data_IF_872506562043
#
_entry.id   IF_872506562043
#
_cell.length_a   1.000
_cell.length_b   1.000
_cell.length_c   1.000
_cell.angle_alpha   90.00
_cell.angle_beta   90.00
_cell.angle_gamma   90.00
#
_symmetry.space_group_name_H-M   'P 1'
#
loop_
_entity.id
_entity.type
_entity.pdbx_description
1 polymer ?
#
# COMPACT_ATOMS: atom_id res chain seq x y z
N UNK A 1 9.95 -7.33 29.97
CA UNK A 1 9.55 -5.95 29.91
C UNK A 1 8.67 -5.64 28.81
N UNK A 2 7.28 -6.04 29.57
CA UNK A 2 5.82 -5.36 28.57
C UNK A 2 6.17 -3.71 28.36
N UNK A 3 6.86 -3.27 27.35
CA UNK A 3 6.50 -1.95 26.94
C UNK A 3 4.84 -1.60 26.98
N UNK A 4 4.56 -0.83 27.86
CA UNK A 4 3.29 -0.36 27.34
C UNK A 4 2.82 -0.02 26.30
N UNK A 5 2.13 -1.28 25.99
CA UNK A 5 1.58 -0.60 24.63
C UNK A 5 0.30 0.93 24.35
N UNK A 6 1.38 1.37 24.32
CA UNK A 6 0.86 3.15 23.86
C UNK A 6 -0.40 3.01 22.73
N UNK A 7 -2.31 3.26 23.82
CA UNK A 7 -3.48 3.27 23.06
C UNK A 7 -3.19 4.73 22.25
N UNK A 8 -2.54 5.64 21.96
CA UNK A 8 -3.03 6.52 21.16
C UNK A 8 -1.59 6.50 20.25
N UNK A 9 -2.80 6.64 19.08
CA UNK A 9 -1.74 7.11 17.32
C UNK A 9 -0.93 8.55 17.64
N UNK A 10 0.56 7.90 16.98
CA UNK A 10 1.20 9.59 17.21
C UNK A 10 1.57 9.32 15.51
N UNK A 11 1.07 10.68 14.95
CA UNK A 11 1.76 11.10 13.78
C UNK A 11 2.92 11.96 14.00
N UNK A 12 3.88 12.45 12.79
CA UNK A 12 4.92 13.23 12.95
C UNK A 12 4.45 14.51 12.62
N UNK A 13 4.98 15.59 13.02
CA UNK A 13 4.46 16.64 13.42
C UNK A 13 4.90 17.22 11.37
N UNK A 14 5.48 17.19 11.50
CA UNK A 14 5.61 17.51 9.52
C UNK A 14 4.08 16.99 9.17
N UNK A 15 3.20 16.14 9.35
CA UNK A 15 2.31 15.62 8.72
C UNK A 15 0.56 16.95 9.00
N UNK A 16 1.02 17.64 10.11
CA UNK A 16 0.01 18.53 10.14
C UNK A 16 0.17 20.04 10.22
N UNK A 17 -0.64 20.60 9.83
CA UNK A 17 -0.69 21.92 8.85
C UNK A 17 -2.13 22.12 7.93
N UNK A 18 -1.76 23.31 7.18
CA UNK A 18 -2.53 23.52 5.88
C UNK A 18 -1.32 22.71 4.86
N UNK A 19 -2.42 22.68 3.70
CA UNK A 19 -1.70 21.67 2.43
C UNK A 19 -0.09 22.06 2.40
N UNK A 20 -0.04 23.47 1.76
CA UNK A 20 1.06 24.25 1.44
C UNK A 20 2.44 23.96 2.89
N UNK A 21 1.55 24.19 4.15
CA UNK A 21 2.66 23.77 5.22
C UNK A 21 3.45 22.71 5.41
N UNK A 22 2.03 21.43 5.75
CA UNK A 22 3.01 19.97 5.48
C UNK A 22 3.76 19.89 3.99
N UNK A 23 3.09 20.58 2.74
CA UNK A 23 3.94 19.95 1.66
C UNK A 23 5.42 20.38 1.63
N UNK A 24 5.43 21.50 2.43
CA UNK A 24 7.25 22.44 2.29
C UNK A 24 7.69 21.44 3.64
N UNK A 25 6.90 20.81 4.36
CA UNK A 25 7.84 20.34 5.94
C UNK A 25 7.98 18.98 5.27
N UNK A 26 7.43 18.41 4.51
CA UNK A 26 7.54 17.07 3.74
C UNK A 26 8.33 16.69 3.35
N UNK A 27 8.51 18.07 2.18
CA UNK A 27 9.79 17.99 1.33
C UNK A 27 11.04 18.09 1.84
N UNK A 28 11.45 19.35 3.36
CA UNK A 28 12.65 19.17 4.30
C UNK A 28 12.66 17.94 4.70
N UNK A 29 11.58 17.31 5.28
CA UNK A 29 12.54 15.97 5.38
C UNK A 29 12.41 15.03 4.57
N UNK A 30 12.12 14.60 3.48
CA UNK A 30 12.88 14.04 2.29
C UNK A 30 14.08 14.50 2.28
N UNK A 31 14.31 15.62 2.29
CA UNK A 31 16.07 16.04 1.50
C UNK A 31 16.54 15.55 2.90
N UNK A 32 16.09 16.03 4.16
CA UNK A 32 16.93 15.74 5.99
C UNK A 32 17.07 14.09 5.49
N UNK A 33 16.16 13.45 4.97
CA UNK A 33 16.53 11.67 5.17
C UNK A 33 17.13 11.24 4.05
N UNK A 34 17.53 11.38 2.81
CA UNK A 34 18.01 11.18 1.80
C UNK A 34 19.58 12.41 1.96
N UNK A 35 19.50 12.85 2.76
CA UNK A 35 21.33 13.65 3.26
C UNK A 35 21.77 12.22 4.46
N UNK A 36 21.56 12.54 5.34
CA UNK A 36 21.43 11.14 6.59
C UNK A 36 21.63 9.75 5.87
N UNK A 37 20.70 9.10 5.03
CA UNK A 37 20.51 7.83 4.53
C UNK A 37 21.91 7.59 3.75
N UNK A 38 22.74 8.93 3.42
CA UNK A 38 23.77 9.13 1.82
C UNK A 38 25.28 8.85 3.12
N UNK A 39 24.73 9.56 4.38
CA UNK A 39 26.18 9.82 5.40
C UNK A 39 26.53 8.07 6.05
N UNK A 40 24.95 7.90 6.31
CA UNK A 40 25.05 6.54 7.46
C UNK A 40 24.36 5.90 7.08
N UNK A 41 23.86 5.37 6.18
CA UNK A 41 22.94 4.14 5.67
C UNK A 41 21.72 4.11 6.44
N UNK A 42 21.09 5.03 6.90
CA UNK A 42 19.81 4.91 7.66
C UNK A 42 18.98 6.03 8.06
N UNK A 43 18.00 5.71 7.81
CA UNK A 43 17.03 7.15 8.02
C UNK A 43 16.71 7.88 9.78
N UNK A 44 17.01 8.84 9.71
CA UNK A 44 16.69 9.54 10.92
C UNK A 44 15.21 9.02 11.39
N UNK A 45 14.91 9.14 12.81
CA UNK A 45 13.57 9.04 13.29
C UNK A 45 12.61 10.49 13.20
N UNK A 46 11.58 11.08 12.57
CA UNK A 46 10.71 11.88 13.06
C UNK A 46 11.09 13.31 13.77
N UNK A 47 11.44 14.44 13.87
CA UNK A 47 12.04 15.51 14.93
C UNK A 47 11.17 15.26 15.95
N UNK A 48 9.64 15.25 15.57
CA UNK A 48 8.60 15.29 16.44
C UNK A 48 7.77 14.42 16.18
N UNK A 49 7.40 13.17 17.07
CA UNK A 49 5.99 13.05 17.21
C UNK A 49 5.14 13.54 18.37
N UNK A 50 3.74 13.24 17.24
CA UNK A 50 2.61 14.14 18.27
C UNK A 50 1.56 13.09 18.20
N UNK A 51 0.92 13.11 19.46
CA UNK A 51 -0.04 12.26 19.61
C UNK A 51 -1.69 12.92 18.90
N UNK A 52 -2.27 11.90 18.15
CA UNK A 52 -3.32 12.56 17.48
C UNK A 52 -4.61 12.57 18.88
N UNK A 53 -5.28 13.30 18.59
CA UNK A 53 -6.64 13.15 19.66
C UNK A 53 -7.37 12.16 19.20
N UNK A 54 -8.02 11.05 20.47
CA UNK A 54 -8.93 9.84 19.65
C UNK A 54 -10.60 10.53 18.94
N UNK A 55 -10.51 9.89 17.81
CA UNK A 55 -11.48 10.19 17.14
C UNK A 55 -11.67 11.29 16.25
N UNK A 56 -9.98 12.02 15.93
CA UNK A 56 -9.35 13.23 15.05
C UNK A 56 -9.26 12.07 13.41
N UNK A 57 -9.23 13.51 12.52
CA UNK A 57 -9.88 12.87 11.25
C UNK A 57 -8.28 12.81 10.65
N UNK A 58 -7.78 11.93 10.04
CA UNK A 58 -6.37 11.95 9.40
C UNK A 58 -7.17 11.63 8.00
N UNK A 59 -6.10 12.36 7.23
CA UNK A 59 -6.71 12.58 5.74
C UNK A 59 -5.61 11.27 5.23
N UNK A 60 -6.00 10.59 4.79
CA UNK A 60 -4.98 8.79 4.05
C UNK A 60 -5.19 9.14 2.69
N UNK A 61 -5.53 9.85 1.79
CA UNK A 61 -5.82 9.45 0.56
C UNK A 61 -5.90 11.17 -0.35
N UNK A 62 -5.35 11.53 -1.04
CA UNK A 62 -4.94 12.74 -1.70
C UNK A 62 -6.58 13.96 -2.44
N UNK A 63 -7.47 12.69 -2.59
CA UNK A 63 -8.45 12.39 -3.65
C UNK A 63 -9.74 13.32 -3.22
N UNK A 64 -10.00 13.08 -1.39
CA UNK A 64 -10.59 13.44 -0.76
C UNK A 64 -10.09 14.87 0.19
N UNK A 65 -8.98 15.58 -0.15
CA UNK A 65 -8.07 16.38 0.60
C UNK A 65 -8.87 17.96 -0.40
N UNK A 66 -10.45 18.57 0.25
CA UNK A 66 -10.70 19.41 -0.29
C UNK A 66 -10.55 20.72 0.71
N UNK A 67 -10.14 20.68 2.42
CA UNK A 67 -10.09 21.37 2.99
C UNK A 67 -8.69 21.95 3.06
N UNK A 68 -7.76 22.51 1.82
CA UNK A 68 -6.82 22.84 2.16
C UNK A 68 -5.68 23.78 2.72
N UNK A 69 -6.96 24.75 2.91
CA UNK A 69 -6.50 26.10 3.88
C UNK A 69 -6.55 25.85 4.96
N UNK A 70 -7.66 24.55 5.44
CA UNK A 70 -7.01 24.49 7.13
C UNK A 70 -6.13 23.04 7.95
N UNK A 71 -5.70 23.32 9.12
CA UNK A 71 -4.58 22.34 9.75
C UNK A 71 -5.69 21.43 9.63
N UNK A 72 -4.99 20.15 9.26
CA UNK A 72 -5.18 19.00 9.12
C UNK A 72 -4.21 17.93 9.46
N UNK A 73 -4.60 16.51 9.71
CA UNK A 73 -3.32 14.93 9.69
C UNK A 73 -3.28 14.88 7.96
N UNK A 74 -2.37 14.97 7.29
CA UNK A 74 -2.69 14.78 6.15
C UNK A 74 -1.51 13.50 6.23
N UNK A 75 -1.64 12.54 6.49
CA UNK A 75 -0.73 10.96 6.24
C UNK A 75 -0.42 10.66 4.76
N UNK A 76 -1.56 10.97 3.98
CA UNK A 76 -1.41 10.99 2.24
C UNK A 76 -0.03 11.83 2.11
N UNK A 77 0.79 12.87 2.33
CA UNK A 77 1.23 13.23 2.28
C UNK A 77 3.14 13.09 2.17
N UNK A 78 3.11 11.78 3.21
CA UNK A 78 4.21 11.09 3.56
C UNK A 78 4.93 10.58 1.45
N UNK A 79 4.12 10.85 0.70
CA UNK A 79 4.49 10.28 -0.58
C UNK A 79 5.57 11.54 -1.11
N UNK A 80 5.40 12.56 -0.39
CA UNK A 80 6.17 13.82 -0.95
C UNK A 80 7.59 13.69 -0.07
N UNK A 81 7.38 12.93 1.02
CA UNK A 81 8.78 12.52 1.82
C UNK A 81 9.34 11.51 0.53
N UNK A 82 8.97 10.99 0.10
CA UNK A 82 9.58 9.80 -0.62
C UNK A 82 9.70 10.71 -2.44
N UNK A 83 9.12 11.13 -2.68
CA UNK A 83 9.82 11.76 -3.79
C UNK A 83 10.87 12.86 -3.68
N UNK A 84 10.75 13.54 -2.57
CA UNK A 84 12.05 14.68 -1.83
C UNK A 84 13.45 13.58 -1.93
N UNK A 85 13.29 12.57 -1.30
CA UNK A 85 14.08 11.17 -1.24
C UNK A 85 14.60 10.57 -2.45
N UNK A 86 13.53 10.88 -3.50
CA UNK A 86 14.32 10.34 -4.63
C UNK A 86 14.83 10.94 -5.73
N UNK A 87 14.73 12.60 -5.80
CA UNK A 87 15.69 13.54 -6.10
C UNK A 87 17.07 13.24 -6.07
N UNK A 88 17.37 13.40 -7.40
CA UNK A 88 19.01 13.32 -7.75
C UNK A 88 19.85 13.78 -6.24
N UNK A 89 21.21 13.19 -6.39
CA UNK A 89 21.63 11.77 -6.80
C UNK A 89 21.22 10.97 -6.59
N UNK A 90 20.15 10.74 -6.03
CA UNK A 90 19.62 8.91 -5.52
C UNK A 90 19.23 8.33 -6.40
N UNK A 91 18.98 6.96 -7.01
CA UNK A 91 18.14 5.84 -7.15
C UNK A 91 16.95 5.98 -6.58
N UNK A 92 15.79 5.91 -7.27
CA UNK A 92 14.60 6.37 -6.55
C UNK A 92 14.17 4.65 -5.99
N UNK A 93 14.48 3.58 -6.87
CA UNK A 93 13.97 2.79 -6.03
C UNK A 93 14.44 2.14 -4.90
N UNK A 94 15.61 1.26 -4.94
CA UNK A 94 16.42 1.09 -3.37
C UNK A 94 16.26 1.83 -2.29
N UNK A 95 16.07 3.68 -2.49
CA UNK A 95 16.03 4.38 -1.53
C UNK A 95 14.44 4.33 -0.94
N UNK A 96 13.32 4.09 -1.70
CA UNK A 96 12.03 4.24 -0.90
C UNK A 96 12.15 2.83 -0.14
N UNK A 97 12.31 1.44 -0.78
CA UNK A 97 12.33 0.34 -0.66
C UNK A 97 12.68 0.21 0.86
N UNK A 98 13.55 0.86 1.22
CA UNK A 98 14.59 0.89 2.45
C UNK A 98 14.13 1.93 3.19
N UNK A 99 13.17 3.24 3.24
CA UNK A 99 12.50 4.02 3.73
C UNK A 99 11.38 2.98 4.46
N UNK A 100 10.46 2.47 3.26
CA UNK A 100 8.99 1.43 3.67
C UNK A 100 9.45 0.92 4.74
N UNK A 101 10.78 -0.22 4.71
CA UNK A 101 11.01 -1.42 5.78
C UNK A 101 11.28 -0.36 7.00
N UNK A 102 12.15 0.33 7.17
CA UNK A 102 12.26 1.40 7.85
C UNK A 102 10.83 1.49 9.11
N UNK A 103 10.07 2.69 8.21
CA UNK A 103 9.05 3.37 8.71
C UNK A 103 7.86 2.20 9.09
N UNK A 104 7.68 1.09 8.17
CA UNK A 104 6.42 -0.08 8.49
C UNK A 104 6.33 -0.43 10.43
N UNK A 105 7.88 -0.19 10.49
CA UNK A 105 7.73 -0.49 12.16
C UNK A 105 7.36 0.92 13.16
N UNK A 106 6.44 1.48 12.51
CA UNK A 106 5.48 2.61 13.05
C UNK A 106 4.42 2.56 12.95
N UNK A 107 2.99 3.03 13.76
CA UNK A 107 1.77 3.11 13.09
C UNK A 107 1.52 3.71 11.93
N UNK A 108 1.82 5.25 11.95
CA UNK A 108 1.87 5.65 10.70
C UNK A 108 2.34 5.31 9.68
N UNK A 109 3.57 4.56 9.45
CA UNK A 109 3.67 4.23 8.15
C UNK A 109 3.83 3.08 7.85
N UNK A 110 3.20 1.91 8.86
CA UNK A 110 2.15 1.08 8.67
C UNK A 110 1.35 1.17 7.99
N UNK A 111 0.17 2.18 8.22
CA UNK A 111 -0.86 2.84 7.57
C UNK A 111 -0.44 3.13 6.31
N UNK A 112 0.25 4.03 6.14
CA UNK A 112 0.13 4.91 4.95
C UNK A 112 0.80 3.82 4.06
N UNK A 113 1.80 2.32 3.92
CA UNK A 113 2.28 1.51 3.24
C UNK A 113 1.20 0.78 2.97
N UNK A 114 0.54 0.53 4.13
CA UNK A 114 -0.64 -0.68 3.76
C UNK A 114 -1.52 0.04 2.47
N UNK A 115 -1.87 1.18 2.80
CA UNK A 115 -3.24 1.85 2.10
C UNK A 115 -3.23 2.32 1.23
N UNK A 116 -1.59 2.88 0.46
CA UNK A 116 -0.68 3.88 -0.45
C UNK A 116 -0.07 2.71 -1.77
N UNK A 117 -0.57 2.46 -2.80
CA UNK A 117 -0.37 1.37 -3.75
C UNK A 117 0.77 1.89 -4.27
N UNK A 118 2.12 2.37 -3.73
CA UNK A 118 3.13 3.32 -4.57
C UNK A 118 4.46 2.11 -4.90
N UNK A 119 4.48 1.20 -4.30
CA UNK A 119 5.35 0.28 -4.81
C UNK A 119 4.98 -1.06 -5.33
N UNK A 120 5.64 -1.87 -5.88
CA UNK A 120 4.80 -3.15 -6.45
C UNK A 120 4.04 -3.78 -5.37
N UNK A 121 2.97 -4.28 -5.96
CA UNK A 121 1.78 -4.73 -5.02
C UNK A 121 1.87 -6.39 -4.47
N UNK A 122 3.17 -7.27 -4.38
CA UNK A 122 3.77 -8.52 -4.19
C UNK A 122 2.67 -9.13 -3.41
N UNK A 123 3.32 -10.76 -3.18
CA UNK A 123 2.55 -11.24 -1.95
C UNK A 123 3.23 -10.99 -0.80
N UNK A 124 4.32 -11.19 -1.12
CA UNK A 124 5.41 -10.80 0.19
C UNK A 124 5.38 -9.82 0.72
N UNK A 125 5.66 -8.62 -0.61
CA UNK A 125 5.70 -7.37 0.18
C UNK A 125 4.34 -6.39 0.85
N UNK A 126 3.13 -7.12 0.21
CA UNK A 126 2.08 -6.81 0.81
C UNK A 126 1.78 -7.63 2.45
N UNK A 127 2.15 -8.97 2.37
CA UNK A 127 2.18 -9.70 3.59
C UNK A 127 2.71 -8.79 4.61
N UNK A 128 4.07 -8.50 4.44
CA UNK A 128 4.66 -7.54 5.28
C UNK A 128 4.00 -6.25 5.97
N UNK A 129 3.51 -5.53 4.92
CA UNK A 129 2.50 -4.24 4.98
C UNK A 129 1.30 -4.46 6.47
N UNK A 130 0.66 -5.76 5.96
CA UNK A 130 -0.42 -5.83 6.56
C UNK A 130 -0.10 -6.35 8.08
N UNK A 131 0.90 -7.03 8.50
CA UNK A 131 1.66 -7.76 9.08
C UNK A 131 1.54 -6.09 10.11
N UNK A 132 2.72 -5.25 9.86
CA UNK A 132 2.99 -4.15 10.35
C UNK A 132 1.81 -3.24 10.34
N UNK A 133 0.37 -3.61 9.51
CA UNK A 133 -0.58 -2.49 10.29
C UNK A 133 -1.19 -3.18 11.49
N UNK A 134 -1.18 -4.37 11.71
CA UNK A 134 -1.68 -5.57 12.31
C UNK A 134 -0.86 -5.50 13.46
N UNK A 135 0.45 -5.20 13.72
CA UNK A 135 1.11 -4.90 15.17
C UNK A 135 0.36 -3.50 15.19
N UNK A 136 -0.29 -2.90 15.07
CA UNK A 136 -0.43 -1.57 15.65
C UNK A 136 -1.68 -1.25 15.31
N UNK A 137 -2.72 -1.92 15.41
CA UNK A 137 -4.11 -2.51 15.28
C UNK A 137 -4.97 -1.65 16.09
N UNK A 138 -4.39 -1.45 17.37
CA UNK A 138 -5.09 -0.66 18.50
C UNK A 138 -4.77 0.38 18.29
N UNK A 139 -3.66 1.46 18.63
CA UNK A 139 -3.08 2.74 18.23
C UNK A 139 -3.97 3.17 16.93
N UNK A 140 -4.20 2.50 15.99
CA UNK A 140 -4.74 2.98 14.35
C UNK A 140 -6.18 2.81 14.63
N UNK A 141 -6.78 1.98 15.54
CA UNK A 141 -8.39 2.27 15.82
C UNK A 141 -8.80 3.70 16.57
N UNK A 142 -7.75 4.66 16.95
CA UNK A 142 -8.05 5.60 17.80
C UNK A 142 -8.43 6.66 17.27
N UNK A 143 -8.32 7.05 15.68
CA UNK A 143 -8.95 7.61 14.71
C UNK A 143 -9.95 7.45 14.28
N UNK A 144 -10.21 8.72 12.95
CA UNK A 144 -10.99 8.55 11.85
C UNK A 144 -10.13 8.52 10.71
N UNK A 145 -11.02 8.22 9.37
CA UNK A 145 -10.27 8.19 8.49
C UNK A 145 -10.64 9.01 6.82
N UNK A 146 -10.25 9.69 6.33
CA UNK A 146 -10.39 9.92 4.57
C UNK A 146 -9.68 9.66 4.00
N UNK A 147 -10.40 8.75 3.08
CA UNK A 147 -9.74 8.16 2.08
C UNK A 147 -10.47 8.32 0.54
N UNK A 148 -10.97 7.11 -0.47
CA UNK A 148 -11.20 7.67 -1.57
C UNK A 148 -12.77 7.97 -1.64
N UNK A 149 -14.14 8.05 -0.42
CA UNK A 149 -15.52 8.14 -0.93
C UNK A 149 -15.20 9.65 0.10
N UNK A 150 -16.02 10.43 -0.75
CA UNK A 150 -15.94 11.88 -0.16
C UNK A 150 -16.51 12.23 0.61
N UNK A 151 -16.46 12.86 2.65
CA UNK A 151 -17.28 12.85 3.26
C UNK A 151 -17.59 11.97 3.99
N UNK A 152 -17.00 10.80 4.04
CA UNK A 152 -17.36 9.38 4.84
C UNK A 152 -15.89 9.61 6.05
N UNK A 153 -16.10 10.09 6.76
CA UNK A 153 -14.60 9.61 7.81
C UNK A 153 -15.29 7.88 8.51
N UNK A 154 -14.42 7.00 7.89
CA UNK A 154 -13.57 5.91 8.49
C UNK A 154 -13.42 5.24 9.80
N UNK A 155 -13.90 4.44 10.22
CA UNK A 155 -12.82 3.54 11.02
C UNK A 155 -11.75 2.54 10.25
N UNK A 156 -10.99 2.15 11.09
CA UNK A 156 -10.07 1.54 10.17
C UNK A 156 -10.52 0.19 9.91
N UNK A 157 -11.71 -0.51 10.40
CA UNK A 157 -11.79 -1.21 9.51
C UNK A 157 -12.43 -1.13 8.55
N UNK A 158 -13.37 -0.05 7.99
CA UNK A 158 -13.99 0.47 6.70
C UNK A 158 -12.89 1.31 6.21
N UNK A 159 -11.67 1.65 6.22
CA UNK A 159 -10.14 2.01 5.67
C UNK A 159 -9.74 0.67 5.02
N UNK A 160 -9.83 -0.29 5.34
CA UNK A 160 -8.69 -1.58 5.14
C UNK A 160 -9.60 -2.22 3.76
N UNK A 161 -11.02 -2.39 4.09
CA UNK A 161 -11.93 -2.99 3.56
C UNK A 161 -11.96 -1.90 2.31
N UNK A 162 -12.04 -0.52 2.31
CA UNK A 162 -11.75 0.16 0.83
C UNK A 162 -10.31 0.27 -0.15
N UNK A 163 -9.03 -0.21 1.33
CA UNK A 163 -8.05 0.07 0.70
C UNK A 163 -7.45 -1.28 -0.09
N UNK A 164 -8.15 -2.61 1.14
CA UNK A 164 -7.11 -4.09 0.91
C UNK A 164 -8.39 -4.99 0.53
N UNK A 165 -9.36 -4.42 0.18
CA UNK A 165 -10.48 -5.79 -0.08
C UNK A 165 -9.86 -6.95 -1.11
N UNK A 166 -9.42 -6.18 -1.93
CA UNK A 166 -8.89 -7.34 -3.27
C UNK A 166 -7.54 -8.23 -2.62
N UNK A 167 -6.89 -7.79 -1.58
CA UNK A 167 -6.30 -8.58 -0.49
C UNK A 167 -6.86 -9.62 -0.15
N UNK A 168 -7.73 -9.27 0.63
CA UNK A 168 -8.72 -9.97 1.32
C UNK A 168 -9.98 -10.88 0.29
N UNK A 169 -10.16 -10.87 -0.68
CA UNK A 169 -11.14 -11.38 -1.59
C UNK A 169 -9.92 -12.62 -2.25
N UNK A 170 -8.80 -11.81 -2.61
CA UNK A 170 -7.72 -13.06 -3.25
C UNK A 170 -6.99 -13.89 -2.04
N UNK A 171 -7.25 -13.40 -1.13
CA UNK A 171 -6.10 -14.49 -0.53
C UNK A 171 -6.94 -15.33 1.04
N UNK A 172 -8.02 -14.60 1.49
CA UNK A 172 -9.11 -14.85 2.20
C UNK A 172 -10.27 -15.17 1.84
N UNK A 173 -10.79 -15.89 0.34
CA UNK A 173 -11.92 -16.41 -0.06
C UNK A 173 -12.94 -16.76 0.97
N UNK A 174 -12.17 -17.81 1.87
CA UNK A 174 -13.49 -17.75 2.82
C UNK A 174 -13.77 -17.30 4.03
N UNK A 175 -13.47 -16.11 4.22
CA UNK A 175 -13.93 -15.16 4.71
C UNK A 175 -13.23 -15.36 6.18
N UNK A 176 -13.89 -14.47 7.22
CA UNK A 176 -13.46 -14.59 8.55
C UNK A 176 -14.62 -13.64 9.53
N UNK A 177 -14.39 -14.17 10.70
CA UNK A 177 -15.73 -13.65 11.68
C UNK A 177 -15.24 -11.66 11.43
N UNK A 178 -13.84 -11.01 11.20
CA UNK A 178 -13.82 -9.85 11.57
C UNK A 178 -13.28 -9.47 10.43
N UNK A 179 -12.93 -7.87 10.18
CA UNK A 179 -11.53 -7.66 9.25
C UNK A 179 -10.64 -7.64 9.29
N UNK A 180 -10.19 -7.35 10.90
CA UNK A 180 -8.67 -8.05 11.41
C UNK A 180 -8.20 -9.46 10.81
N UNK A 181 -9.14 -10.60 11.33
CA UNK A 181 -8.83 -11.47 10.85
C UNK A 181 -8.97 -12.23 9.74
N UNK A 182 -9.17 -11.61 8.78
CA UNK A 182 -9.02 -11.45 7.28
C UNK A 182 -8.01 -11.03 7.25
N UNK A 183 -7.65 -9.81 7.15
CA UNK A 183 -6.41 -9.68 6.90
C UNK A 183 -5.20 -10.40 7.64
N UNK A 184 -4.89 -10.66 9.03
CA UNK A 184 -4.52 -11.98 9.39
C UNK A 184 -3.90 -13.12 8.55
N UNK A 185 -5.38 -13.72 8.11
CA UNK A 185 -5.38 -14.60 7.17
C UNK A 185 -4.59 -14.59 5.53
N UNK A 186 -4.82 -13.53 5.64
CA UNK A 186 -4.55 -12.82 3.86
C UNK A 186 -2.81 -13.00 3.99
N UNK A 187 -2.45 -12.19 4.91
CA UNK A 187 -0.62 -11.82 5.30
C UNK A 187 -0.24 -13.23 5.35
N UNK A 188 -0.80 -13.78 6.45
CA UNK A 188 -0.30 -15.47 6.88
C UNK A 188 -0.16 -16.08 5.36
N UNK A 189 -1.00 -16.67 4.47
CA UNK A 189 -1.35 -16.85 3.37
C UNK A 189 0.23 -16.18 2.44
N UNK A 190 -0.09 -15.29 1.93
CA UNK A 190 0.69 -14.46 1.49
C UNK A 190 2.47 -14.45 1.34
N UNK A 191 2.44 -14.65 2.94
CA UNK A 191 4.20 -14.77 3.65
C UNK A 191 4.13 -15.90 3.30
N UNK A 192 3.68 -17.06 3.11
CA UNK A 192 4.20 -18.55 2.77
C UNK A 192 3.81 -18.96 1.44
N UNK A 193 3.25 -18.15 0.44
CA UNK A 193 2.95 -18.24 -0.77
C UNK A 193 4.51 -19.13 -1.74
N UNK A 194 4.01 -20.14 -1.78
CA UNK A 194 4.81 -20.22 -3.44
C UNK A 194 4.45 -19.79 -4.59
N UNK A 195 5.10 -19.53 -6.12
CA UNK A 195 5.14 -19.21 -6.93
C UNK A 195 3.97 -19.49 -7.47
N UNK A 196 3.80 -21.14 -7.16
CA UNK A 196 2.49 -21.92 -7.72
C UNK A 196 0.87 -21.22 -6.82
N UNK A 197 1.26 -21.46 -5.73
CA UNK A 197 0.26 -20.42 -4.96
C UNK A 197 -0.22 -19.07 -5.29
N UNK A 198 0.77 -18.26 -5.86
CA UNK A 198 0.43 -16.57 -6.31
C UNK A 198 -0.31 -17.39 -7.87
N UNK A 199 0.10 -18.17 -8.73
CA UNK A 199 -0.61 -18.53 -10.05
C UNK A 199 -1.90 -19.22 -9.78
N UNK A 200 -2.11 -19.61 -8.52
CA UNK A 200 -3.67 -19.97 -8.29
C UNK A 200 -4.75 -19.28 -8.00
N UNK A 201 -4.37 -18.48 -6.89
CA UNK A 201 -4.52 -17.15 -6.97
C UNK A 201 -5.05 -15.98 -7.85
N UNK A 202 -3.55 -16.08 -8.96
CA UNK A 202 -4.40 -14.94 -9.85
C UNK A 202 -5.01 -15.61 -10.60
N UNK A 203 -5.25 -17.08 -11.73
CA UNK A 203 -5.64 -17.66 -12.09
C UNK A 203 -7.82 -17.45 -11.35
N UNK A 204 -7.79 -16.94 -10.05
CA UNK A 204 -8.86 -17.18 -9.53
C UNK A 204 -9.38 -15.91 -9.56
N UNK A 205 -8.66 -14.57 -9.69
CA UNK A 205 -8.72 -13.15 -9.74
C UNK A 205 -9.03 -13.03 -10.86
N UNK A 206 -8.80 -13.53 -12.23
CA UNK A 206 -8.31 -13.14 -13.63
C UNK A 206 -9.85 -13.07 -14.16
N UNK A 207 -10.99 -13.63 -13.99
CA UNK A 207 -12.28 -13.20 -14.23
C UNK A 207 -12.74 -11.92 -13.81
N UNK A 208 -12.51 -10.86 -12.27
CA UNK A 208 -12.75 -9.97 -12.29
C UNK A 208 -12.17 -8.93 -12.95
N UNK A 209 -10.98 -9.56 -13.32
CA UNK A 209 -9.72 -8.31 -13.88
C UNK A 209 -10.20 -7.84 -15.35
N UNK A 210 -10.40 -9.22 -15.95
CA UNK A 210 -11.54 -9.11 -17.49
C UNK A 210 -12.85 -8.77 -17.69
N UNK A 211 -13.54 -8.99 -16.18
CA UNK A 211 -14.78 -8.04 -16.23
C UNK A 211 -14.87 -6.66 -16.51
N UNK A 212 -13.64 -6.11 -15.93
CA UNK A 212 -13.31 -4.79 -15.94
C UNK A 212 -12.30 -4.07 -17.30
N UNK A 213 -11.31 -5.21 -17.63
CA UNK A 213 -10.57 -4.52 -19.32
C UNK A 213 -11.86 -4.55 -19.94
N UNK A 214 -11.97 -3.61 -20.82
CA UNK A 214 -12.99 -3.02 -21.68
C UNK A 214 -12.01 -2.74 -22.97
N UNK A 215 -12.37 -3.55 -24.10
CA UNK A 215 -11.26 -3.06 -25.40
C UNK A 215 -10.40 -3.96 -25.68
N UNK A 216 -10.38 -5.00 -24.74
CA UNK A 216 -9.68 -6.44 -25.37
C UNK A 216 -9.59 -6.66 -26.73
N UNK A 217 -9.00 -6.83 -27.72
CA UNK A 217 -8.79 -7.54 -29.08
C UNK A 217 -9.08 -9.29 -29.14
N UNK A 218 -7.83 -9.60 -28.48
CA UNK A 218 -8.18 -10.74 -27.96
C UNK A 218 -8.68 -11.46 -27.05
N UNK A 219 -9.98 -11.12 -26.20
CA UNK A 219 -10.01 -11.30 -25.44
C UNK A 219 -10.84 -12.80 -24.92
N UNK A 220 -11.03 -13.58 -26.09
CA UNK A 220 -11.36 -15.46 -25.86
C UNK A 220 -10.11 -15.76 -25.73
N UNK A 221 -8.79 -15.42 -26.46
CA UNK A 221 -7.26 -16.17 -26.12
C UNK A 221 -6.91 -15.69 -24.23
N UNK A 222 -7.21 -14.33 -24.44
CA UNK A 222 -6.53 -13.72 -22.81
C UNK A 222 -7.38 -15.03 -21.99
N UNK A 223 -8.79 -15.18 -21.69
CA UNK A 223 -9.89 -15.57 -20.74
C UNK A 223 -9.52 -16.96 -21.07
N UNK A 224 -8.65 -18.12 -21.73
CA UNK A 224 -8.06 -19.01 -21.77
C UNK A 224 -7.22 -19.05 -20.72
N UNK A 225 -7.87 -20.27 -19.42
CA UNK A 225 -7.05 -20.46 -18.27
C UNK A 225 -5.18 -21.01 -18.44
N UNK A 226 -5.41 -21.86 -19.64
CA UNK A 226 -3.97 -22.32 -20.15
C UNK A 226 -3.10 -21.65 -20.57
N UNK A 227 -3.70 -20.54 -21.33
CA UNK A 227 -2.80 -19.38 -21.72
C UNK A 227 -2.68 -18.36 -20.71
N UNK A 228 -3.19 -18.17 -19.91
CA UNK A 228 -3.20 -17.49 -18.78
C UNK A 228 -1.95 -17.90 -17.48
N UNK A 229 -2.04 -18.78 -17.68
CA UNK A 229 -1.05 -20.06 -16.72
C UNK A 229 -0.09 -20.16 -17.65
N UNK A 230 0.36 -20.46 -18.85
CA UNK A 230 1.21 -20.61 -19.44
C UNK A 230 2.33 -19.57 -19.39
N UNK A 231 1.41 -17.95 -19.67
CA UNK A 231 2.08 -16.36 -19.92
C UNK A 231 2.39 -16.27 -18.21
N UNK A 232 1.89 -16.48 -17.37
CA UNK A 232 2.18 -16.37 -16.14
C UNK A 232 3.40 -17.07 -15.31
N UNK A 233 3.54 -18.48 -15.46
CA UNK A 233 4.62 -19.35 -15.43
C UNK A 233 6.02 -19.22 -16.22
N UNK A 234 6.05 -18.31 -17.42
CA UNK A 234 6.67 -17.60 -18.17
C UNK A 234 7.35 -16.42 -17.97
N UNK A 235 6.99 -16.19 -17.18
CA UNK A 235 6.84 -14.10 -16.65
C UNK A 235 8.97 -14.69 -15.80
N UNK A 236 9.79 -13.65 -15.87
CA UNK A 236 10.95 -13.80 -14.74
C UNK A 236 10.71 -13.59 -13.56
N UNK A 237 11.60 -13.98 -12.80
CA UNK A 237 10.84 -13.19 -11.22
C UNK A 237 10.99 -12.00 -11.24
N UNK A 238 11.16 -10.70 -11.49
CA UNK A 238 11.06 -9.38 -11.09
C UNK A 238 10.15 -9.13 -11.90
N UNK A 239 9.24 -9.21 -13.46
CA UNK A 239 7.78 -9.63 -13.53
C UNK A 239 6.91 -9.85 -12.85
N UNK A 240 7.03 -11.15 -12.22
CA UNK A 240 6.42 -12.02 -11.46
C UNK A 240 5.72 -11.50 -10.18
N UNK A 241 7.07 -10.74 -9.77
CA UNK A 241 7.01 -10.20 -8.07
C UNK A 241 5.91 -9.11 -8.10
N UNK A 242 5.20 -8.48 -9.13
CA UNK A 242 4.52 -7.28 -9.55
C UNK A 242 3.60 -7.82 -9.90
N UNK A 243 3.18 -8.96 -9.75
CA UNK A 243 1.65 -9.49 -10.09
C UNK A 243 1.32 -10.55 -9.16
N UNK A 244 1.79 -11.05 -8.23
CA UNK A 244 2.35 -12.34 -7.83
C UNK A 244 0.96 -11.90 -6.49
N UNK A 245 0.95 -10.71 -5.78
CA UNK A 245 -0.33 -10.10 -4.80
C UNK A 245 -2.10 -10.79 -5.37
N UNK A 246 -2.14 -10.81 -6.94
CA UNK A 246 -3.58 -10.56 -7.66
C UNK A 246 -3.98 -9.11 -7.80
N UNK A 247 -3.11 -8.55 -7.37
CA UNK A 247 -3.71 -6.84 -7.25
C UNK A 247 -4.71 -6.63 -8.36
N UNK A 248 -5.62 -6.43 -8.72
CA UNK A 248 -6.34 -6.10 -9.43
C UNK A 248 -6.19 -5.08 -10.76
N UNK A 249 -5.14 -3.63 -10.09
CA UNK A 249 -4.95 -3.20 -11.37
C UNK A 249 -3.69 -3.55 -11.76
N UNK A 250 -2.43 -4.33 -11.29
CA UNK A 250 -1.86 -4.65 -12.02
C UNK A 250 -2.05 -6.24 -13.14
N UNK A 251 -2.96 -7.03 -12.65
CA UNK A 251 -3.77 -7.77 -13.35
C UNK A 251 -4.52 -7.24 -14.65
N UNK A 252 -5.05 -6.24 -14.38
CA UNK A 252 -5.81 -5.44 -15.26
C UNK A 252 -4.38 -4.90 -16.41
N UNK A 253 -3.06 -4.27 -16.22
CA UNK A 253 -2.06 -3.97 -16.73
C UNK A 253 -1.51 -5.00 -17.27
N UNK A 254 -1.02 -6.53 -16.99
CA UNK A 254 -0.87 -7.68 -17.94
C UNK A 254 -1.84 -7.58 -19.10
N UNK A 255 -3.21 -7.88 -18.37
CA UNK A 255 -4.70 -7.92 -19.43
C UNK A 255 -3.85 -7.38 -21.03
N UNK A 256 -3.76 -6.19 -20.38
CA UNK A 256 -3.32 -5.19 -21.71
C UNK A 256 -2.35 -5.35 -22.29
N UNK A 257 -1.28 -5.67 -21.99
CA UNK A 257 -0.11 -6.41 -21.89
C UNK A 257 -0.15 -7.00 -23.41
N UNK A 258 -0.79 -8.28 -22.50
CA UNK A 258 -0.68 -9.73 -23.27
C UNK A 258 -1.93 -9.06 -24.61
N UNK A 259 -2.84 -8.62 -24.83
CA UNK A 259 -3.31 -8.57 -25.60
C UNK A 259 -2.54 -7.65 -26.60
N UNK A 260 -1.71 -6.53 -26.46
CA UNK A 260 -0.51 -6.04 -27.15
C UNK A 260 0.31 -6.98 -28.13
N UNK A 261 0.91 -7.80 -26.96
CA UNK A 261 1.65 -8.76 -27.47
C UNK A 261 1.12 -9.30 -28.56
N UNK A 262 -0.13 -10.09 -28.49
CA UNK A 262 -0.94 -10.68 -29.43
C UNK A 262 -1.07 -10.33 -30.60
N UNK A 263 -0.89 -9.17 -31.02
CA UNK A 263 -1.19 -7.88 -32.02
C UNK A 263 0.05 -7.47 -32.67
N UNK A 264 1.40 -8.16 -32.06
CA UNK A 264 2.51 -8.18 -32.96
C UNK A 264 3.03 -9.50 -33.12
N UNK A 265 2.34 -10.58 -33.21
CA UNK A 265 2.46 -11.67 -33.75
C UNK A 265 1.47 -11.81 -35.37
#
# INVERSE_FOLDING_TARGET
MTSGESTSLQLPSFLYGTFRSVQQKTKKEGLRCGEQYREEGAFPTPRQMVEVPPGEVVVAHEVVDFQRERPAWRLYMVSHVMVALSEPPQSSFPVRDDYEECFRETAWGALFFATTQMCPVSAERTAQRLQALLRFWAPLQSARYLFTTPSAALTLEELMVDACNWAMEAWCPLGAASVRARLETAAERMARATREDCIEVILRQMPRALSSARGLKYRDVIADPVFQRQRLAALDPQAFERVSGACTSDLLEKLYDWDYELGLQ
#
